data_IF_618201945715
#
_entry.id   IF_618201945715
#
_cell.length_a   1.000
_cell.length_b   1.000
_cell.length_c   1.000
_cell.angle_alpha   90.00
_cell.angle_beta   90.00
_cell.angle_gamma   90.00
#
_symmetry.space_group_name_H-M   'P 1'
#
loop_
_entity.id
_entity.type
_entity.pdbx_description
1 polymer ?
#
# COMPACT_ATOMS: atom_id res chain seq x y z
N UNK A 1 13.46 20.46 14.05
CA UNK A 1 11.64 20.54 13.41
C UNK A 1 10.52 20.30 14.10
N UNK A 2 9.93 20.57 14.25
CA UNK A 2 8.36 20.76 15.55
C UNK A 2 8.11 19.25 15.32
N UNK A 3 7.45 18.11 16.22
CA UNK A 3 7.53 17.06 16.16
C UNK A 3 6.59 16.29 14.93
N UNK A 4 5.11 17.49 14.38
CA UNK A 4 4.43 16.81 13.27
C UNK A 4 5.04 16.87 12.03
N UNK A 5 6.36 17.93 11.83
CA UNK A 5 7.01 17.70 10.32
C UNK A 5 7.51 16.86 10.47
N UNK A 6 8.37 16.56 11.48
CA UNK A 6 9.53 15.37 11.40
C UNK A 6 8.39 14.19 11.16
N UNK A 7 7.38 13.46 12.01
CA UNK A 7 6.52 12.24 11.17
C UNK A 7 5.89 12.41 10.23
N UNK A 8 5.58 13.71 9.97
CA UNK A 8 5.16 13.86 8.16
C UNK A 8 6.23 13.84 7.37
N UNK A 9 7.38 14.01 7.17
CA UNK A 9 8.55 14.03 6.45
C UNK A 9 8.50 12.08 6.65
N UNK A 10 8.80 11.53 7.28
CA UNK A 10 9.04 10.21 7.83
C UNK A 10 7.83 9.15 6.91
N UNK A 11 6.60 9.38 7.55
CA UNK A 11 5.70 9.05 6.69
C UNK A 11 5.18 9.20 5.25
N UNK A 12 6.06 10.26 4.77
CA UNK A 12 5.80 10.56 3.23
C UNK A 12 7.13 9.62 2.43
N UNK A 13 8.03 9.60 3.36
CA UNK A 13 9.06 8.61 2.46
C UNK A 13 8.75 7.41 2.10
N UNK A 14 8.26 6.50 3.87
CA UNK A 14 7.41 5.17 3.39
C UNK A 14 6.62 4.88 2.45
N UNK A 15 5.53 6.10 2.98
CA UNK A 15 3.92 5.85 1.94
C UNK A 15 4.74 5.81 0.46
N UNK A 16 5.81 6.45 -0.36
CA UNK A 16 6.36 6.61 -1.72
C UNK A 16 6.88 5.26 -1.24
N UNK A 17 7.96 4.79 -0.85
CA UNK A 17 8.22 3.35 -1.00
C UNK A 17 7.36 2.35 -0.87
N UNK A 18 6.22 2.20 -0.03
CA UNK A 18 5.10 1.63 -0.35
C UNK A 18 4.40 1.54 -1.70
N UNK A 19 3.99 2.44 -2.14
CA UNK A 19 3.72 2.95 -3.51
C UNK A 19 4.32 2.27 -4.80
N UNK A 20 5.53 2.68 -4.78
CA UNK A 20 6.30 1.98 -6.00
C UNK A 20 6.40 0.21 -5.43
N UNK A 21 6.59 0.15 -4.15
CA UNK A 21 6.56 -1.19 -4.06
C UNK A 21 5.34 -2.24 -4.48
N UNK A 22 4.57 -1.84 -4.90
CA UNK A 22 3.11 -2.00 -4.97
C UNK A 22 2.89 -2.34 -6.48
N UNK A 23 3.48 -1.47 -7.06
CA UNK A 23 3.91 -1.02 -8.70
C UNK A 23 4.79 -1.85 -9.11
N UNK A 24 5.85 -2.02 -8.63
CA UNK A 24 6.80 -3.34 -8.46
C UNK A 24 5.83 -4.78 -9.01
N UNK A 25 5.29 -4.78 -7.86
CA UNK A 25 4.80 -6.47 -7.51
C UNK A 25 3.62 -6.30 -8.77
N UNK A 26 2.69 -5.78 -8.79
CA UNK A 26 1.74 -5.09 -10.51
C UNK A 26 3.01 -5.49 -11.48
N UNK A 27 3.91 -4.91 -11.77
CA UNK A 27 4.80 -5.06 -12.77
C UNK A 27 5.32 -6.34 -13.02
N UNK A 28 5.33 -6.82 -11.83
CA UNK A 28 6.31 -8.29 -11.68
C UNK A 28 5.45 -9.63 -12.11
N UNK A 29 4.11 -9.14 -11.87
CA UNK A 29 3.05 -10.21 -11.79
C UNK A 29 1.62 -9.95 -12.72
N UNK A 30 2.05 -9.54 -13.97
CA UNK A 30 1.14 -8.93 -14.83
C UNK A 30 -0.01 -10.33 -15.29
N UNK A 31 0.39 -10.92 -14.90
CA UNK A 31 -0.73 -12.14 -15.05
C UNK A 31 -1.85 -12.32 -14.20
N UNK A 32 -1.56 -11.99 -13.06
CA UNK A 32 -2.12 -12.00 -11.59
C UNK A 32 -3.24 -10.77 -11.52
N UNK A 33 -2.27 -9.13 -11.82
CA UNK A 33 -2.43 -8.30 -11.91
C UNK A 33 -3.17 -7.43 -12.30
N UNK A 34 -2.48 -8.00 -13.68
CA UNK A 34 -2.72 -7.14 -15.07
C UNK A 34 -4.29 -6.84 -15.66
N UNK A 35 -5.17 -6.46 -16.40
CA UNK A 35 -6.24 -5.81 -17.08
C UNK A 35 -6.56 -7.01 -17.47
N UNK A 36 -5.54 -8.37 -18.00
CA UNK A 36 -6.21 -9.25 -18.48
C UNK A 36 -5.45 -10.62 -17.93
N UNK A 37 -5.62 -11.55 -17.15
CA UNK A 37 -4.85 -12.38 -17.00
C UNK A 37 -4.83 -13.42 -18.03
N UNK A 38 -3.65 -13.69 -19.38
CA UNK A 38 -3.15 -14.35 -20.38
C UNK A 38 -3.91 -15.51 -20.41
N UNK A 39 -4.28 -16.37 -20.78
CA UNK A 39 -4.88 -17.82 -21.29
C UNK A 39 -3.36 -18.80 -21.24
N UNK A 40 -3.68 -19.45 -20.15
CA UNK A 40 -2.71 -20.92 -20.08
C UNK A 40 -1.54 -21.18 -20.28
N UNK A 41 -0.59 -19.98 -19.89
CA UNK A 41 1.01 -20.46 -20.13
C UNK A 41 1.77 -19.97 -18.63
N UNK A 42 1.21 -20.92 -17.94
CA UNK A 42 2.97 -21.01 -16.93
C UNK A 42 2.68 -19.57 -15.59
N UNK A 43 1.74 -19.25 -15.41
CA UNK A 43 1.07 -18.46 -14.39
C UNK A 43 2.26 -18.06 -13.23
N UNK A 44 3.26 -17.42 -13.16
CA UNK A 44 3.97 -17.37 -11.82
C UNK A 44 3.12 -16.16 -11.08
N UNK A 45 2.85 -16.85 -10.18
CA UNK A 45 2.17 -16.05 -8.75
C UNK A 45 3.23 -15.59 -7.64
N UNK A 46 2.86 -14.68 -6.99
CA UNK A 46 3.93 -14.35 -5.98
C UNK A 46 3.36 -15.19 -4.60
N UNK A 47 4.58 -15.06 -4.21
CA UNK A 47 4.58 -16.23 -2.58
C UNK A 47 4.41 -15.71 -1.81
N UNK A 48 3.67 -15.82 -0.66
CA UNK A 48 2.82 -15.60 0.79
C UNK A 48 4.07 -14.84 1.26
N UNK A 49 4.84 -15.38 1.20
CA UNK A 49 5.91 -14.17 1.74
C UNK A 49 6.39 -12.70 1.22
N UNK A 50 6.39 -12.81 -0.22
CA UNK A 50 6.26 -11.78 -1.21
C UNK A 50 5.36 -10.78 -0.70
N UNK A 51 3.76 -11.06 -1.19
CA UNK A 51 3.09 -10.57 -0.35
C UNK A 51 2.33 -10.31 1.36
N UNK A 52 3.08 -11.16 2.21
CA UNK A 52 3.00 -11.10 3.51
C UNK A 52 4.19 -9.06 3.95
N UNK A 53 5.17 -8.94 3.12
CA UNK A 53 5.75 -8.09 3.40
C UNK A 53 5.10 -6.46 3.31
N UNK A 54 3.99 -6.50 1.85
CA UNK A 54 3.83 -5.60 1.64
C UNK A 54 2.43 -5.14 2.34
N UNK A 55 1.84 -6.66 2.91
CA UNK A 55 0.92 -6.19 4.16
C UNK A 55 1.36 -5.91 5.45
N UNK A 56 2.65 -6.04 5.69
CA UNK A 56 3.42 -5.22 7.56
C UNK A 56 3.73 -4.03 6.77
N UNK A 57 3.96 -3.69 5.65
CA UNK A 57 4.19 -2.29 5.15
C UNK A 57 3.05 -1.42 5.35
N UNK A 58 2.15 -1.75 5.03
CA UNK A 58 0.92 -1.15 4.60
C UNK A 58 0.43 -1.08 6.35
N UNK A 59 0.35 -2.31 7.15
CA UNK A 59 -0.28 -1.75 8.47
C UNK A 59 0.98 -1.29 9.38
N UNK A 60 2.11 -1.21 8.92
CA UNK A 60 3.23 -0.11 9.87
C UNK A 60 2.63 1.26 9.52
N UNK A 61 2.50 1.65 8.44
CA UNK A 61 2.17 2.89 7.87
C UNK A 61 0.79 3.97 8.48
N UNK A 62 -0.25 2.06 8.52
CA UNK A 62 -1.62 2.81 9.26
C UNK A 62 -1.17 3.73 10.40
N UNK A 63 -0.70 2.55 11.20
CA UNK A 63 -0.31 3.00 12.93
C UNK A 63 0.58 4.61 12.54
N UNK A 64 1.16 5.01 11.98
CA UNK A 64 1.93 6.51 12.04
C UNK A 64 0.77 7.33 11.51
N UNK A 65 0.24 6.71 10.60
CA UNK A 65 -0.88 7.92 10.01
C UNK A 65 -1.96 7.99 10.97
N UNK A 66 -2.06 7.44 11.64
CA UNK A 66 -3.32 7.65 12.85
C UNK A 66 -2.55 8.59 13.95
N UNK A 67 -1.28 8.15 14.14
CA UNK A 67 -0.14 9.07 14.91
C UNK A 67 -0.27 10.31 14.68
N UNK A 68 -0.10 10.67 12.94
CA UNK A 68 0.06 12.09 12.52
C UNK A 68 -1.21 12.48 12.65
N UNK A 69 -2.35 12.20 12.55
CA UNK A 69 -3.76 13.10 12.65
C UNK A 69 -3.79 12.97 13.82
N UNK A 70 -3.18 12.29 15.00
CA UNK A 70 -3.86 12.66 16.77
C UNK A 70 -2.70 13.94 17.26
N UNK A 71 -1.53 14.27 16.37
CA UNK A 71 -0.63 15.20 16.21
C UNK A 71 -1.03 16.51 15.52
N UNK A 72 -2.19 16.92 14.89
CA UNK A 72 -2.74 17.68 14.54
C UNK A 72 -3.02 18.66 15.39
N UNK A 73 -2.23 19.89 15.76
CA UNK A 73 -2.75 21.12 16.19
C UNK A 73 -3.90 22.31 15.65
N UNK A 74 -3.06 22.32 14.39
CA UNK A 74 -4.24 23.44 13.62
C UNK A 74 -4.55 22.88 12.58
N UNK A 75 -5.35 23.61 11.80
CA UNK A 75 -6.20 23.87 10.67
C UNK A 75 -4.85 23.57 9.20
N UNK A 76 -3.59 23.84 9.28
CA UNK A 76 -2.78 23.59 8.32
C UNK A 76 -2.35 22.28 8.71
N UNK A 77 -1.84 21.60 9.71
CA UNK A 77 -1.26 20.54 9.88
C UNK A 77 -2.63 19.29 9.59
N UNK A 78 -3.91 19.63 10.17
CA UNK A 78 -5.13 18.80 9.50
C UNK A 78 -4.61 18.71 8.11
N UNK A 79 -5.24 19.66 7.19
CA UNK A 79 -5.35 19.27 5.51
C UNK A 79 -4.01 18.58 5.12
N UNK A 80 -2.91 18.41 5.58
CA UNK A 80 -0.94 17.72 5.71
C UNK A 80 -1.31 16.80 5.39
N UNK A 81 -2.00 16.40 6.94
CA UNK A 81 -2.60 14.63 7.25
C UNK A 81 -3.44 14.18 6.78
N UNK A 82 -4.59 15.17 6.55
CA UNK A 82 -5.60 14.46 5.64
C UNK A 82 -5.19 13.89 4.03
N UNK A 83 -4.49 14.77 3.70
CA UNK A 83 -3.68 14.67 2.28
C UNK A 83 -3.35 12.99 2.76
N UNK A 84 -2.19 12.75 3.41
CA UNK A 84 -1.40 11.44 4.08
C UNK A 84 -2.18 10.20 4.34
N UNK A 85 -3.49 10.52 4.99
CA UNK A 85 -4.50 9.80 5.23
C UNK A 85 -5.24 9.57 3.51
N UNK A 86 -5.69 10.46 3.01
CA UNK A 86 -6.01 9.90 1.55
C UNK A 86 -5.16 8.82 0.54
N UNK A 87 -3.79 9.32 0.56
CA UNK A 87 -2.85 8.62 0.29
C UNK A 87 -2.66 7.35 0.55
N UNK A 88 -2.66 6.74 1.42
CA UNK A 88 -2.51 5.62 2.65
C UNK A 88 -3.57 5.01 2.12
N UNK A 89 -4.71 5.30 2.20
CA UNK A 89 -6.25 4.72 1.67
C UNK A 89 -5.94 4.20 0.14
N UNK A 90 -5.55 5.29 -0.14
CA UNK A 90 -5.18 4.74 -1.84
C UNK A 90 -4.44 3.09 -1.85
N UNK A 91 -3.62 3.04 -1.32
CA UNK A 91 -2.37 2.55 -1.18
C UNK A 91 -3.00 1.06 -0.42
N UNK A 92 -4.16 0.88 0.27
CA UNK A 92 -4.53 0.13 1.24
C UNK A 92 -5.77 -0.73 0.47
N UNK A 93 -6.56 0.18 -0.40
CA UNK A 93 -7.14 -0.46 -1.24
C UNK A 93 -6.67 -1.04 -2.27
N UNK A 94 -5.54 -0.44 -3.00
CA UNK A 94 -4.64 -1.21 -4.02
C UNK A 94 -4.38 -2.45 -3.22
N UNK A 95 -3.59 -2.75 -2.31
CA UNK A 95 -3.14 -3.95 -1.44
C UNK A 95 -4.55 -5.00 -1.76
N UNK A 96 -5.39 -4.31 -0.84
CA UNK A 96 -6.73 -5.44 -0.06
C UNK A 96 -7.22 -5.67 -2.47
N UNK A 97 -7.34 -4.66 -3.04
CA UNK A 97 -7.72 -5.76 -4.63
C UNK A 97 -6.74 -6.82 -4.92
N UNK A 98 -5.71 -6.38 -4.59
CA UNK A 98 -4.66 -7.50 -4.94
C UNK A 98 -4.54 -8.70 -3.81
N UNK A 99 -4.58 -8.74 -2.97
CA UNK A 99 -4.88 -10.18 -2.20
C UNK A 99 -6.67 -10.70 -2.70
N UNK A 100 -6.99 -9.27 -3.26
CA UNK A 100 -8.61 -10.28 -4.22
C UNK A 100 -8.08 -11.21 -5.02
N UNK A 101 -7.67 -10.54 -6.16
CA UNK A 101 -7.29 -11.08 -7.03
C UNK A 101 -6.68 -12.56 -6.77
N UNK A 102 -5.27 -12.56 -6.00
CA UNK A 102 -4.46 -13.63 -5.15
C UNK A 102 -5.71 -14.48 -5.13
N UNK A 103 -6.49 -14.23 -4.29
CA UNK A 103 -7.72 -15.21 -3.73
C UNK A 103 -8.68 -15.66 -4.85
N UNK A 104 -8.70 -15.25 -5.84
CA UNK A 104 -9.89 -15.70 -7.30
C UNK A 104 -8.97 -16.69 -7.84
N UNK A 105 -7.53 -16.62 -7.97
CA UNK A 105 -6.36 -17.71 -8.40
C UNK A 105 -6.68 -19.15 -7.45
N UNK A 106 -6.75 -18.97 -6.29
CA UNK A 106 -6.70 -20.30 -5.10
C UNK A 106 -8.27 -21.02 -5.86
N UNK A 107 -9.40 -19.89 -5.99
CA UNK A 107 -10.63 -20.64 -6.65
C UNK A 107 -10.80 -21.14 -7.81
N UNK A 108 -10.29 -21.65 -8.47
CA UNK A 108 -10.36 -21.64 -9.91
C UNK A 108 -9.32 -23.01 -9.88
N UNK A 109 -8.97 -23.66 -8.90
CA UNK A 109 -8.26 -24.62 -9.00
C UNK A 109 -9.46 -26.26 -8.57
#
# INVERSE_FOLDING_TARGET
>A
MAPFMELYAQIHFILSHLEDSIQETKTTYPGVFGPRPYDNGGMIIPTPEEIGVLVEHVHHVGLLVEALMFLTTDEWHQQLAEGHKGRFELSQNEMLQMLQDLKKLEGTK
#
